data_IF_677202316146
#
_entry.id   IF_677202316146
#
_cell.length_a   1.000
_cell.length_b   1.000
_cell.length_c   1.000
_cell.angle_alpha   90.00
_cell.angle_beta   90.00
_cell.angle_gamma   90.00
#
_symmetry.space_group_name_H-M   'P 1'
#
loop_
_entity.id
_entity.type
_entity.pdbx_description
1 polymer ?
#
# COMPACT_ATOMS: atom_id res chain seq x y z
N UNK A 1 -3.91 -23.83 17.51
CA UNK A 1 -3.81 -21.88 17.68
C UNK A 1 -2.09 -21.90 17.92
N UNK A 2 -1.65 -22.13 18.05
CA UNK A 2 -0.05 -21.54 18.62
C UNK A 2 0.29 -21.39 17.07
N UNK A 3 0.32 -22.41 15.88
CA UNK A 3 1.06 -22.02 14.05
C UNK A 3 0.04 -20.80 13.78
N UNK A 4 -1.35 -20.50 13.89
CA UNK A 4 -1.92 -19.79 13.37
C UNK A 4 -1.38 -18.37 14.06
N UNK A 5 -1.14 -17.93 15.61
CA UNK A 5 -0.91 -17.49 16.30
C UNK A 5 0.50 -16.38 15.48
N UNK A 6 1.47 -17.73 15.05
CA UNK A 6 2.82 -17.40 14.76
C UNK A 6 2.86 -17.41 13.13
N UNK A 7 2.01 -17.34 12.58
CA UNK A 7 1.17 -16.84 10.97
C UNK A 7 0.34 -15.50 11.37
N UNK A 8 0.32 -14.83 12.90
CA UNK A 8 0.03 -13.53 12.94
C UNK A 8 -1.96 -13.42 13.37
N UNK A 9 -2.13 -14.32 13.46
CA UNK A 9 -3.70 -14.55 13.81
C UNK A 9 -3.88 -14.00 15.03
N UNK A 10 -4.89 -12.88 14.95
CA UNK A 10 -5.07 -12.73 16.50
C UNK A 10 -6.23 -12.57 16.90
N UNK A 11 -7.35 -11.82 17.82
CA UNK A 11 -8.60 -11.46 18.08
C UNK A 11 -9.08 -10.87 17.22
N UNK A 12 -8.61 -10.09 16.22
CA UNK A 12 -8.83 -9.19 15.49
C UNK A 12 -9.03 -9.72 14.21
N UNK A 13 -8.55 -10.96 14.02
CA UNK A 13 -7.95 -11.60 12.52
C UNK A 13 -6.68 -11.51 12.16
N UNK A 14 -6.22 -11.46 10.78
CA UNK A 14 -4.94 -11.62 10.39
C UNK A 14 -4.08 -10.01 10.34
N UNK A 15 -3.28 -10.14 10.00
CA UNK A 15 -2.38 -8.78 9.78
C UNK A 15 -2.91 -8.28 8.45
N UNK A 16 -3.05 -7.17 8.31
CA UNK A 16 -3.83 -6.07 6.78
C UNK A 16 -2.37 -6.62 5.95
N UNK A 17 -1.06 -7.06 5.32
CA UNK A 17 -0.26 -7.69 4.85
C UNK A 17 -0.56 -9.01 4.67
N UNK A 18 -0.81 -9.55 5.13
CA UNK A 18 -1.36 -11.56 5.18
C UNK A 18 -2.85 -11.18 4.51
N UNK A 19 -3.68 -10.96 5.05
CA UNK A 19 -4.97 -10.60 4.82
C UNK A 19 -5.13 -10.03 3.51
N UNK A 20 -4.30 -9.24 3.17
CA UNK A 20 -4.02 -9.28 1.55
C UNK A 20 -3.92 -9.57 0.77
N UNK A 21 -2.67 -10.46 1.05
CA UNK A 21 -1.96 -11.84 0.48
C UNK A 21 -2.81 -12.74 0.46
N UNK A 22 -3.39 -13.54 1.26
CA UNK A 22 -4.56 -14.07 1.42
C UNK A 22 -6.19 -13.58 -0.24
N UNK A 23 -6.46 -12.77 0.21
CA UNK A 23 -7.33 -12.21 -1.15
C UNK A 23 -6.31 -12.16 -2.01
N UNK A 24 -5.38 -11.60 -2.28
CA UNK A 24 -4.39 -11.96 -3.28
C UNK A 24 -4.32 -13.44 -4.12
N UNK A 25 -4.45 -14.37 -3.20
CA UNK A 25 -4.03 -15.21 -3.76
C UNK A 25 -5.19 -16.50 -3.74
N UNK A 26 -6.44 -16.58 -3.13
CA UNK A 26 -7.53 -16.85 -3.22
C UNK A 26 -9.09 -16.51 -3.62
N UNK A 27 -9.28 -15.20 -3.33
CA UNK A 27 -10.38 -14.48 -3.92
C UNK A 27 -10.49 -13.58 -4.81
N UNK A 28 -8.93 -13.04 -5.35
CA UNK A 28 -9.08 -11.99 -5.73
C UNK A 28 -8.82 -12.75 -7.85
N UNK A 29 -8.37 -13.95 -7.98
CA UNK A 29 -8.33 -15.08 -9.08
C UNK A 29 -9.53 -15.11 -9.32
N UNK A 30 -10.79 -15.58 -8.73
CA UNK A 30 -11.69 -15.71 -8.87
C UNK A 30 -13.07 -14.06 -9.93
N UNK A 31 -12.23 -13.13 -8.84
CA UNK A 31 -12.75 -12.02 -9.75
C UNK A 31 -11.88 -11.40 -10.83
N UNK A 32 -10.74 -12.10 -11.63
CA UNK A 32 -9.49 -12.32 -12.98
C UNK A 32 -9.90 -13.24 -13.60
N UNK A 33 -10.89 -13.97 -13.08
CA UNK A 33 -10.96 -15.41 -14.24
C UNK A 33 -11.77 -14.90 -15.53
N UNK A 34 -10.86 -14.63 -16.55
CA UNK A 34 -11.65 -13.99 -18.04
C UNK A 34 -11.21 -12.53 -18.17
N UNK A 35 -10.91 -12.29 -17.62
CA UNK A 35 -10.74 -10.58 -17.34
C UNK A 35 -9.48 -9.75 -18.83
N UNK A 36 -8.73 -11.68 -19.26
CA UNK A 36 -7.62 -11.10 -20.34
C UNK A 36 -8.78 -11.34 -21.28
N UNK A 37 -9.62 -11.98 -21.87
CA UNK A 37 -9.97 -12.48 -22.46
C UNK A 37 -11.12 -12.34 -22.81
N UNK A 38 -12.69 -11.96 -21.79
CA UNK A 38 -13.62 -11.11 -21.73
C UNK A 38 -13.63 -9.61 -22.48
N UNK A 39 -14.53 -9.53 -23.56
CA UNK A 39 -14.70 -7.73 -23.81
C UNK A 39 -15.80 -7.87 -22.81
N UNK A 40 -15.34 -7.10 -21.61
CA UNK A 40 -16.01 -6.45 -20.56
C UNK A 40 -16.30 -4.75 -20.87
N UNK A 41 -17.48 -4.19 -20.68
CA UNK A 41 -18.05 -2.85 -20.78
C UNK A 41 -17.47 -2.46 -19.25
N UNK A 42 -17.64 -0.75 -19.62
CA UNK A 42 -17.26 0.26 -18.48
C UNK A 42 -18.22 -0.47 -16.99
N UNK A 43 -19.53 -0.80 -17.01
CA UNK A 43 -20.56 -1.32 -16.05
C UNK A 43 -19.99 -2.62 -15.62
N UNK A 44 -19.28 -3.69 -16.41
CA UNK A 44 -19.07 -4.81 -15.51
C UNK A 44 -17.57 -3.97 -15.00
N UNK A 45 -16.75 -3.37 -15.39
CA UNK A 45 -15.28 -2.99 -14.75
C UNK A 45 -15.99 -2.09 -13.35
N UNK A 46 -17.15 -1.69 -13.72
CA UNK A 46 -17.71 -0.82 -12.14
C UNK A 46 -18.31 -1.65 -10.65
N UNK A 47 -18.84 -2.69 -11.53
CA UNK A 47 -19.63 -4.25 -10.34
C UNK A 47 -18.36 -4.72 -9.81
N UNK A 48 -17.26 -5.41 -10.61
CA UNK A 48 -16.14 -5.84 -10.05
C UNK A 48 -15.12 -5.04 -9.15
N UNK A 49 -15.11 -3.76 -9.71
CA UNK A 49 -14.29 -2.98 -8.74
C UNK A 49 -15.00 -2.62 -7.57
N UNK A 50 -16.61 -2.70 -7.46
CA UNK A 50 -17.71 -2.55 -5.78
C UNK A 50 -17.44 -4.21 -5.32
N UNK A 51 -17.23 -5.23 -6.04
CA UNK A 51 -16.91 -6.77 -5.67
C UNK A 51 -15.65 -6.46 -4.83
N UNK A 52 -14.56 -6.10 -5.72
CA UNK A 52 -12.71 -6.01 -4.65
C UNK A 52 -13.20 -5.14 -3.49
N UNK A 53 -13.77 -3.77 -3.68
CA UNK A 53 -13.99 -2.53 -2.40
C UNK A 53 -14.94 -3.40 -1.70
N UNK A 54 -15.32 -3.59 -1.63
CA UNK A 54 -16.65 -4.62 -0.37
C UNK A 54 -15.49 -5.64 0.47
N UNK A 55 -14.82 -6.47 -0.28
CA UNK A 55 -13.76 -7.61 -0.13
C UNK A 55 -12.51 -6.58 0.85
N UNK A 56 -11.96 -5.40 0.25
CA UNK A 56 -11.03 -4.78 0.70
C UNK A 56 -11.27 -4.22 2.02
N UNK A 57 -12.65 -3.48 1.83
CA UNK A 57 -13.30 -2.72 3.15
C UNK A 57 -13.28 -4.38 4.65
N UNK A 58 -13.88 -5.17 4.23
CA UNK A 58 -13.86 -6.40 4.85
C UNK A 58 -12.70 -6.83 5.67
N UNK A 59 -11.38 -6.59 4.66
CA UNK A 59 -10.47 -7.12 5.16
C UNK A 59 -9.57 -6.33 5.94
N UNK A 60 -10.12 -5.14 6.51
CA UNK A 60 -9.55 -4.27 7.39
C UNK A 60 -10.82 -3.91 9.07
N UNK A 61 -11.79 -4.36 8.63
CA UNK A 61 -12.74 -4.14 9.78
C UNK A 61 -13.28 -2.86 9.09
N UNK A 62 -13.44 -2.45 8.00
CA UNK A 62 -13.60 -0.80 7.74
C UNK A 62 -14.82 -0.20 7.62
N UNK A 63 -15.33 0.92 8.27
CA UNK A 63 -17.00 1.45 7.31
C UNK A 63 -17.23 1.26 5.91
N UNK A 64 -18.10 0.98 5.63
CA UNK A 64 -18.88 1.12 4.37
C UNK A 64 -18.35 1.81 3.31
N UNK A 65 -17.89 3.20 4.01
CA UNK A 65 -17.89 4.23 3.29
C UNK A 65 -16.30 4.15 3.05
N UNK A 66 -15.45 3.55 3.52
CA UNK A 66 -13.61 3.70 4.12
C UNK A 66 -13.30 3.71 2.36
N UNK A 67 -12.53 4.47 2.19
CA UNK A 67 -11.35 4.40 0.99
C UNK A 67 -10.88 3.85 0.57
N UNK A 68 -11.19 3.23 -0.93
CA UNK A 68 -10.46 1.94 -0.78
C UNK A 68 -9.56 2.19 -1.96
N UNK A 69 -9.64 3.65 -2.43
CA UNK A 69 -8.60 4.22 -2.70
C UNK A 69 -7.16 3.98 -1.98
N UNK A 70 -6.98 4.54 -1.17
CA UNK A 70 -5.76 4.14 0.18
C UNK A 70 -5.61 2.79 0.08
N UNK A 71 -6.71 1.74 0.27
CA UNK A 71 -6.37 0.67 0.65
C UNK A 71 -5.79 -0.14 -0.58
N UNK A 72 -6.38 -0.12 -1.52
CA UNK A 72 -5.67 -0.46 -2.60
C UNK A 72 -4.46 -0.10 -3.10
N UNK A 73 -4.01 1.41 -2.35
CA UNK A 73 -2.55 1.73 -2.91
C UNK A 73 -1.57 0.62 -1.75
N UNK A 74 -1.79 1.03 -0.07
CA UNK A 74 -1.34 0.47 0.72
C UNK A 74 -0.94 -1.03 0.43
N UNK A 75 -1.72 -1.64 -0.20
CA UNK A 75 -1.92 -3.27 -0.15
C UNK A 75 -1.12 -3.72 -1.36
N UNK A 76 -1.21 -2.78 -2.86
CA UNK A 76 -0.93 -3.23 -4.32
C UNK A 76 -1.84 -4.03 -4.33
N UNK A 77 -3.09 -3.91 -4.47
CA UNK A 77 -4.56 -4.07 -4.87
C UNK A 77 -5.14 -2.99 -6.29
N UNK A 78 -4.28 -2.92 -6.94
CA UNK A 78 -5.06 -1.95 -8.00
C UNK A 78 -6.30 -2.26 -8.41
N UNK A 79 -7.33 -1.63 -9.23
CA UNK A 79 -8.09 -1.44 -9.72
C UNK A 79 -8.83 -2.84 -10.51
N UNK A 80 -10.26 -3.27 -11.13
CA UNK A 80 -10.00 -4.32 -11.84
C UNK A 80 -9.68 -3.99 -13.18
N UNK A 81 -10.08 -2.64 -13.61
CA UNK A 81 -9.87 -2.26 -14.67
C UNK A 81 -8.44 -2.18 -15.09
N UNK A 82 -7.22 -0.99 -14.39
CA UNK A 82 -6.08 -1.09 -14.08
C UNK A 82 -5.48 -2.96 -13.84
N UNK A 83 -5.88 -3.59 -13.26
CA UNK A 83 -5.68 -5.40 -13.61
C UNK A 83 -5.93 -5.87 -14.86
N UNK A 84 -7.38 -5.72 -15.60
CA UNK A 84 -7.22 -6.23 -17.09
C UNK A 84 -5.64 -5.54 -17.80
N UNK A 85 -5.65 -4.30 -17.84
CA UNK A 85 -4.60 -3.58 -18.20
C UNK A 85 -3.33 -4.53 -18.19
N UNK A 86 -2.57 -4.58 -16.76
CA UNK A 86 -1.48 -5.21 -16.58
C UNK A 86 -2.21 -7.02 -17.03
N UNK A 87 -2.77 -7.62 -17.56
CA UNK A 87 -2.94 -8.98 -17.54
C UNK A 87 -2.86 -9.04 -19.40
N UNK A 88 -3.35 -7.65 -19.95
CA UNK A 88 -3.01 -7.06 -21.31
C UNK A 88 -1.82 -7.04 -21.97
N UNK A 89 -1.14 -6.51 -20.97
CA UNK A 89 0.06 -6.23 -21.00
C UNK A 89 1.67 -7.64 -21.00
N UNK A 90 0.99 -8.37 -19.88
CA UNK A 90 1.98 -9.53 -19.41
C UNK A 90 1.54 -10.61 -20.90
N UNK A 91 0.40 -10.28 -21.20
CA UNK A 91 0.11 -11.18 -22.54
C UNK A 91 0.89 -10.86 -23.70
N UNK A 92 1.18 -9.33 -24.30
CA UNK A 92 1.67 -8.84 -25.32
C UNK A 92 2.99 -8.99 -24.93
N UNK A 93 3.68 -9.03 -23.54
CA UNK A 93 5.34 -9.37 -23.45
C UNK A 93 5.53 -10.35 -23.74
N UNK A 94 4.87 -12.00 -23.25
CA UNK A 94 4.75 -12.89 -23.66
C UNK A 94 4.88 -13.17 -25.44
N UNK A 95 3.95 -12.81 -25.99
CA UNK A 95 3.97 -12.70 -27.13
C UNK A 95 5.39 -12.52 -28.04
N UNK A 96 5.96 -11.61 -27.68
CA UNK A 96 6.83 -11.13 -27.73
C UNK A 96 8.09 -11.81 -27.86
N UNK A 97 8.18 -12.63 -26.81
CA UNK A 97 9.18 -13.88 -27.06
C UNK A 97 8.69 -15.66 -27.30
N UNK A 98 7.81 -15.56 -27.74
CA UNK A 98 7.51 -16.79 -28.34
C UNK A 98 7.96 -17.45 -29.21
N UNK A 99 8.44 -18.50 -29.61
CA UNK A 99 9.15 -19.39 -30.54
C UNK A 99 8.22 -18.95 -32.03
N UNK A 100 8.47 -18.88 -33.38
CA UNK A 100 8.24 -18.92 -34.45
C UNK A 100 6.94 -19.68 -34.85
N UNK A 101 7.40 -21.23 -34.13
CA UNK A 101 6.52 -22.26 -34.37
C UNK A 101 5.29 -22.60 -33.75
N UNK A 102 5.17 -21.65 -32.42
CA UNK A 102 4.41 -22.04 -31.85
C UNK A 102 2.93 -21.50 -32.75
N UNK A 103 1.56 -22.27 -31.84
CA UNK A 103 0.25 -21.75 -33.25
C UNK A 103 0.21 -20.64 -33.19
N UNK A 104 -0.09 -20.12 -31.77
CA UNK A 104 -0.55 -18.24 -31.94
C UNK A 104 0.50 -17.12 -32.89
N UNK A 105 1.87 -17.66 -32.76
CA UNK A 105 2.97 -17.31 -33.79
C UNK A 105 2.19 -17.73 -35.36
N UNK A 106 2.24 -18.54 -35.74
CA UNK A 106 1.39 -18.94 -37.14
C UNK A 106 0.07 -18.36 -37.11
N UNK A 107 -0.78 -18.11 -36.07
CA UNK A 107 -1.83 -17.88 -35.95
C UNK A 107 -2.12 -15.76 -36.65
N UNK A 108 -1.23 -15.59 -35.64
CA UNK A 108 -1.16 -14.09 -35.95
C UNK A 108 -1.54 -13.57 -37.02
N UNK A 109 -0.97 -14.35 -37.74
CA UNK A 109 -0.64 -13.72 -39.27
C UNK A 109 -2.08 -13.54 -39.97
N UNK A 110 -2.84 -14.18 -39.15
CA UNK A 110 -4.77 -14.53 -39.81
C UNK A 110 -5.45 -13.63 -38.75
N UNK A 111 -4.60 -13.14 -37.25
CA UNK A 111 -5.58 -12.02 -36.50
C UNK A 111 -5.44 -10.42 -38.02
N UNK A 112 -7.11 -10.18 -37.23
CA UNK A 112 -6.52 -9.22 -37.44
C UNK A 112 -5.82 -7.89 -36.81
N UNK A 113 -5.08 -6.60 -37.93
CA UNK A 113 -4.17 -5.99 -37.26
C UNK A 113 -4.91 -5.11 -35.92
N UNK A 114 -6.44 -4.79 -36.43
CA UNK A 114 -6.98 -3.71 -35.66
C UNK A 114 -7.44 -4.06 -34.07
N UNK A 115 -7.09 -5.92 -34.08
CA UNK A 115 -7.27 -5.90 -32.59
C UNK A 115 -5.67 -5.78 -31.67
N UNK A 116 -4.94 -6.05 -32.45
CA UNK A 116 -3.26 -6.14 -31.89
C UNK A 116 -2.93 -4.74 -31.70
N UNK A 117 -3.17 -3.56 -32.62
CA UNK A 117 -3.17 -1.97 -32.86
C UNK A 117 -4.03 -1.97 -31.36
N UNK A 118 -5.46 -2.16 -31.18
CA UNK A 118 -5.72 -1.90 -30.26
C UNK A 118 -4.97 -2.37 -28.68
N UNK A 119 -4.99 -3.30 -28.43
CA UNK A 119 -4.10 -3.86 -27.55
C UNK A 119 -3.09 -2.97 -27.25
N UNK A 120 -2.07 -2.59 -28.59
CA UNK A 120 -1.06 -1.90 -28.06
C UNK A 120 -1.19 -0.19 -27.66
N UNK A 121 -2.30 0.12 -28.39
CA UNK A 121 -2.34 1.35 -27.70
C UNK A 121 -2.97 1.79 -26.42
N UNK A 122 -3.23 0.93 -25.64
CA UNK A 122 -3.28 0.89 -23.70
C UNK A 122 -2.39 1.81 -23.01
N UNK A 123 -2.68 2.33 -22.40
CA UNK A 123 -1.25 3.56 -21.78
C UNK A 123 -0.82 2.58 -21.20
N UNK A 124 -1.38 1.71 -20.24
CA UNK A 124 0.22 1.16 -19.20
C UNK A 124 0.85 -0.06 -20.16
N UNK A 125 1.20 -0.15 -21.66
CA UNK A 125 1.69 -0.43 -22.35
C UNK A 125 3.03 0.16 -22.94
N UNK A 126 2.19 1.74 -23.59
CA UNK A 126 3.01 2.99 -23.79
C UNK A 126 3.96 3.40 -22.62
N UNK A 127 3.40 3.30 -21.42
CA UNK A 127 4.57 3.90 -20.19
C UNK A 127 4.94 3.02 -19.73
N UNK A 128 5.43 1.62 -20.22
CA UNK A 128 5.78 0.17 -19.95
C UNK A 128 7.64 0.58 -20.66
N UNK A 129 8.41 1.25 -19.70
CA UNK A 129 10.14 0.69 -19.69
C UNK A 129 10.28 -0.23 -20.30
N UNK A 130 11.35 0.29 -21.49
CA UNK A 130 11.71 -0.50 -22.70
C UNK A 130 13.00 -1.94 -21.68
N UNK A 131 13.34 -1.26 -20.43
CA UNK A 131 14.29 -2.00 -19.91
C UNK A 131 13.93 -3.13 -19.15
N UNK A 132 12.37 -3.23 -19.00
CA UNK A 132 11.44 -4.39 -18.85
C UNK A 132 11.43 -5.51 -19.41
N UNK A 133 12.30 -5.85 -19.93
CA UNK A 133 12.47 -7.01 -20.79
C UNK A 133 11.88 -8.90 -20.19
N UNK A 134 12.54 -9.05 -18.72
CA UNK A 134 12.05 -10.11 -17.95
C UNK A 134 10.68 -9.84 -17.58
N UNK A 135 10.04 -11.16 -16.84
CA UNK A 135 8.70 -11.06 -16.35
C UNK A 135 9.02 -10.97 -14.86
N UNK A 136 10.34 -11.20 -14.81
CA UNK A 136 10.97 -11.00 -12.76
C UNK A 136 10.61 -9.28 -12.62
N UNK A 137 11.43 -8.53 -13.66
CA UNK A 137 11.36 -7.03 -13.54
C UNK A 137 10.06 -6.39 -14.14
N UNK A 138 9.57 -6.91 -14.74
CA UNK A 138 7.45 -6.60 -14.71
C UNK A 138 7.23 -6.68 -13.32
N UNK A 139 7.24 -8.06 -12.94
CA UNK A 139 6.45 -8.18 -11.27
C UNK A 139 6.89 -7.09 -10.74
N UNK A 140 7.81 -6.52 -11.06
CA UNK A 140 8.72 -5.87 -9.73
C UNK A 140 8.05 -4.33 -9.96
N UNK A 141 8.27 -3.95 -11.02
CA UNK A 141 7.57 -2.65 -11.92
C UNK A 141 6.24 -2.72 -11.41
N UNK A 142 5.39 -3.74 -11.27
CA UNK A 142 3.97 -3.61 -11.13
C UNK A 142 3.36 -3.71 -9.33
N UNK A 143 4.59 -4.17 -8.81
CA UNK A 143 4.80 -4.56 -7.60
C UNK A 143 5.46 -3.38 -6.42
N UNK A 144 4.54 -2.45 -5.79
CA UNK A 144 4.72 -1.43 -5.45
C UNK A 144 4.05 -1.56 -3.91
N UNK A 145 3.97 -2.56 -3.09
CA UNK A 145 3.46 -2.38 -1.78
C UNK A 145 4.38 -1.49 -0.85
N UNK A 146 3.30 -1.07 0.06
CA UNK A 146 3.84 0.23 0.82
C UNK A 146 4.22 -0.20 1.52
N UNK A 147 5.99 0.31 2.14
CA UNK A 147 6.59 0.09 2.86
C UNK A 147 6.40 -0.51 4.18
N UNK A 148 5.09 0.08 4.85
CA UNK A 148 4.64 0.56 5.75
C UNK A 148 4.04 -0.89 6.63
N UNK A 149 3.83 -1.74 5.49
CA UNK A 149 3.51 -2.89 5.54
C UNK A 149 4.29 -3.70 6.01
N UNK A 150 5.22 -4.14 5.69
CA UNK A 150 6.23 -5.22 5.39
C UNK A 150 7.83 -4.47 6.45
N UNK A 151 8.09 -3.32 6.53
CA UNK A 151 8.92 -2.23 7.07
C UNK A 151 8.84 -3.26 8.91
N UNK A 152 10.22 -3.29 9.42
CA UNK A 152 10.32 -3.96 10.82
C UNK A 152 9.24 -2.51 11.60
N UNK A 153 8.32 -2.70 12.54
CA UNK A 153 7.54 -2.40 13.31
C UNK A 153 6.61 -3.13 14.74
N UNK A 154 6.56 -2.31 15.68
CA UNK A 154 5.50 -2.55 16.49
C UNK A 154 4.41 -2.88 15.68
N UNK A 155 3.25 -3.55 16.94
CA UNK A 155 1.82 -3.98 16.25
C UNK A 155 0.91 -2.50 16.27
N UNK A 156 1.40 -1.90 17.57
CA UNK A 156 1.36 -0.31 17.82
C UNK A 156 1.01 0.55 16.48
N UNK A 157 2.27 0.23 16.48
CA UNK A 157 3.55 1.69 15.04
C UNK A 157 2.70 1.37 13.78
N UNK A 158 2.60 0.25 13.58
CA UNK A 158 2.28 -0.23 12.24
C UNK A 158 0.81 0.16 12.38
N UNK A 159 -0.13 -0.03 13.26
CA UNK A 159 -1.35 0.63 13.43
C UNK A 159 -1.44 1.85 13.06
N UNK A 160 -1.05 2.65 13.45
CA UNK A 160 -0.75 3.75 13.42
C UNK A 160 -0.23 4.43 12.02
N UNK A 161 0.62 3.93 11.42
CA UNK A 161 1.28 4.20 10.15
C UNK A 161 0.19 3.67 9.17
N UNK A 162 -0.91 2.32 9.14
CA UNK A 162 -2.01 2.59 8.41
C UNK A 162 -2.96 3.17 8.65
N UNK A 163 -3.03 3.89 9.91
CA UNK A 163 -4.28 4.51 10.04
C UNK A 163 -3.90 6.11 9.62
N UNK A 164 -2.68 6.57 10.09
CA UNK A 164 -2.00 8.04 8.63
C UNK A 164 -2.70 8.07 7.89
N UNK A 165 -1.79 6.95 6.96
CA UNK A 165 -2.16 6.56 5.68
C UNK A 165 -3.56 6.82 5.24
N UNK A 166 -4.24 6.06 5.27
CA UNK A 166 -5.47 5.67 5.28
C UNK A 166 -6.81 7.22 5.87
N UNK A 167 -5.77 8.24 6.07
CA UNK A 167 -6.85 9.10 6.58
C UNK A 167 -7.93 9.12 7.66
N UNK A 168 -7.56 7.90 8.53
CA UNK A 168 -8.17 7.19 9.76
C UNK A 168 -7.60 8.48 11.20
N UNK A 169 -6.30 8.47 11.00
CA UNK A 169 -5.69 9.82 12.47
C UNK A 169 -5.73 11.19 11.71
N UNK A 170 -5.90 12.27 11.66
CA UNK A 170 -7.27 12.26 13.03
C UNK A 170 -8.29 11.67 12.31
N UNK A 171 -9.71 11.30 13.46
CA UNK A 171 -10.82 10.89 12.98
C UNK A 171 -11.98 11.54 12.36
N UNK A 172 -12.95 11.59 13.67
CA UNK A 172 -13.88 12.72 13.42
C UNK A 172 -12.91 13.88 13.92
N UNK A 173 -13.27 15.48 12.91
CA UNK A 173 -12.38 16.56 14.24
C UNK A 173 -13.11 16.53 15.72
N UNK A 174 -12.67 16.87 16.53
CA UNK A 174 -13.15 17.32 17.90
C UNK A 174 -11.92 18.74 18.11
N UNK A 175 -12.42 19.16 19.31
CA UNK A 175 -11.45 20.16 20.44
C UNK A 175 -10.31 19.84 20.55
N UNK A 176 -8.96 19.93 20.05
CA UNK A 176 -8.10 19.45 20.72
C UNK A 176 -7.50 19.99 22.12
N UNK A 177 -7.11 19.40 22.75
CA UNK A 177 -6.94 19.81 24.06
C UNK A 177 -5.96 20.97 24.43
N UNK A 178 -5.23 21.63 23.07
CA UNK A 178 -4.87 22.62 22.97
C UNK A 178 -5.03 23.57 23.36
N UNK A 179 -6.63 24.06 22.98
CA UNK A 179 -7.68 25.08 22.72
C UNK A 179 -7.13 25.87 21.69
N UNK A 180 -6.03 25.67 20.68
CA UNK A 180 -6.47 26.42 19.13
C UNK A 180 -6.69 25.75 17.96
N UNK A 181 -7.91 24.77 18.07
CA UNK A 181 -8.47 24.22 16.96
C UNK A 181 -8.91 22.84 17.31
N UNK A 182 -9.52 22.01 16.15
CA UNK A 182 -9.40 20.94 15.96
C UNK A 182 -9.01 19.93 15.63
N UNK A 183 -8.71 18.77 15.95
CA UNK A 183 -7.78 17.69 15.75
C UNK A 183 -8.13 17.07 14.12
N UNK A 184 -7.39 18.63 13.14
CA UNK A 184 -7.42 17.88 12.07
C UNK A 184 -6.08 17.57 11.16
N UNK A 185 -5.74 17.13 10.37
CA UNK A 185 -4.33 16.07 9.53
C UNK A 185 -3.43 18.10 9.54
N UNK A 186 -4.25 19.51 9.22
CA UNK A 186 -3.14 20.30 9.29
C UNK A 186 -2.92 20.98 10.54
N UNK A 187 -3.75 20.78 11.60
CA UNK A 187 -3.87 20.77 12.86
C UNK A 187 -2.69 20.46 13.67
N UNK A 188 -2.53 18.91 13.21
CA UNK A 188 -1.82 17.97 13.77
C UNK A 188 -0.20 18.47 13.68
N UNK A 189 -0.23 19.01 12.40
CA UNK A 189 1.46 19.81 12.34
C UNK A 189 1.67 20.37 12.96
N UNK A 190 0.82 21.27 13.57
CA UNK A 190 1.44 22.75 14.41
C UNK A 190 1.03 22.81 15.65
N UNK A 191 0.43 21.60 16.45
CA UNK A 191 0.02 21.15 17.73
C UNK A 191 0.86 21.65 18.40
N UNK A 192 0.76 22.26 19.71
CA UNK A 192 1.60 22.67 20.52
C UNK A 192 2.06 21.39 21.62
N UNK A 193 1.21 20.54 21.88
CA UNK A 193 1.50 19.41 22.48
C UNK A 193 2.27 17.89 21.50
N UNK A 194 2.89 18.18 20.60
CA UNK A 194 3.47 17.41 19.83
C UNK A 194 5.49 18.23 20.19
N UNK A 195 6.27 17.35 20.90
CA UNK A 195 7.42 17.76 21.22
C UNK A 195 8.25 18.54 19.74
N UNK A 196 8.64 20.09 19.45
CA UNK A 196 9.22 20.74 18.49
C UNK A 196 10.56 19.49 18.07
N UNK A 197 11.19 19.14 19.56
CA UNK A 197 11.69 18.36 18.95
C UNK A 197 12.39 16.90 17.89
N UNK A 198 11.30 16.59 18.25
CA UNK A 198 10.84 15.44 17.26
C UNK A 198 10.70 15.87 15.94
N UNK A 199 10.36 17.03 15.49
CA UNK A 199 10.19 17.63 13.60
C UNK A 199 11.51 17.82 13.49
N UNK A 200 12.30 18.34 14.31
CA UNK A 200 13.81 18.36 14.00
C UNK A 200 14.78 17.18 13.39
N UNK A 201 14.21 15.96 14.18
CA UNK A 201 14.55 14.87 13.53
C UNK A 201 14.17 14.20 11.82
N UNK A 202 13.13 15.06 11.51
CA UNK A 202 12.40 14.69 10.44
C UNK A 202 12.96 15.30 9.50
N UNK A 203 12.99 14.75 8.09
CA UNK A 203 13.64 15.05 6.53
C UNK A 203 12.44 16.30 5.99
N UNK A 204 13.18 17.50 5.86
CA UNK A 204 12.17 18.66 5.31
C UNK A 204 12.04 18.67 4.42
N UNK A 205 10.66 18.96 3.55
CA UNK A 205 10.13 18.86 2.36
C UNK A 205 10.34 19.71 1.51
N UNK A 206 10.81 20.22 0.14
CA UNK A 206 11.34 21.27 -0.44
C UNK A 206 10.10 22.32 -0.48
N UNK A 207 10.55 23.31 -0.51
CA UNK A 207 9.58 24.77 -0.78
C UNK A 207 8.80 24.26 -2.19
N UNK A 208 7.80 24.59 -1.97
CA UNK A 208 6.39 24.11 -2.82
C UNK A 208 5.39 22.74 -2.92
N UNK A 209 5.81 21.47 -1.85
CA UNK A 209 5.46 20.56 -1.47
C UNK A 209 4.00 20.94 -1.20
N UNK A 210 3.18 20.38 -1.81
CA UNK A 210 1.29 20.34 -1.77
C UNK A 210 1.37 18.89 -0.70
N UNK A 211 1.47 18.89 0.07
CA UNK A 211 1.02 17.53 1.31
C UNK A 211 1.45 17.97 2.57
N UNK A 212 0.97 16.81 3.75
CA UNK A 212 1.70 17.10 4.60
C UNK A 212 2.97 16.45 5.04
N UNK A 213 3.32 16.92 6.27
CA UNK A 213 4.94 16.71 6.16
C UNK A 213 5.47 15.26 6.71
N UNK A 214 3.80 14.28 7.16
CA UNK A 214 4.49 13.52 7.37
C UNK A 214 4.71 12.61 5.84
N UNK A 215 3.71 12.50 5.50
CA UNK A 215 3.42 12.22 4.07
C UNK A 215 4.37 11.92 3.08
N UNK A 216 5.00 13.50 3.13
CA UNK A 216 6.48 13.55 2.53
C UNK A 216 7.30 12.02 3.42
N UNK A 217 7.54 12.71 4.23
CA UNK A 217 8.45 11.63 5.25
C UNK A 217 8.06 10.48 4.87
N UNK A 218 6.79 9.93 4.67
CA UNK A 218 6.46 8.43 4.97
C UNK A 218 6.84 7.56 3.13
N UNK A 219 6.97 8.71 2.20
CA UNK A 219 7.22 8.44 1.09
C UNK A 219 8.72 8.48 0.95
N UNK A 220 9.21 8.52 1.40
CA UNK A 220 11.21 8.72 1.83
C UNK A 220 11.36 7.50 2.35
N UNK A 221 10.46 6.21 2.55
CA UNK A 221 11.08 4.94 3.59
C UNK A 221 10.99 4.11 2.50
N UNK A 222 12.31 3.15 2.71
CA UNK A 222 13.29 2.53 1.93
C UNK A 222 12.16 1.27 1.26
N UNK A 223 12.13 0.94 0.16
CA UNK A 223 11.09 -0.11 -0.70
C UNK A 223 11.80 -1.59 -0.42
N UNK A 224 13.14 -1.37 0.59
CA UNK A 224 13.70 -3.08 0.79
C UNK A 224 13.11 -3.23 2.61
N UNK A 225 12.99 -4.78 2.50
CA UNK A 225 12.91 -5.03 3.62
C UNK A 225 14.37 -5.25 4.65
N UNK A 226 15.11 -5.15 3.70
CA UNK A 226 17.04 -5.38 4.54
C UNK A 226 17.25 -4.09 4.56
N UNK A 227 16.36 -2.90 4.43
CA UNK A 227 17.17 -1.25 4.44
C UNK A 227 17.46 -1.23 5.95
N UNK A 228 18.44 -0.20 5.83
CA UNK A 228 18.68 -0.05 7.60
C UNK A 228 17.70 0.71 7.93
N UNK A 229 17.91 0.90 9.09
CA UNK A 229 16.28 1.96 9.82
C UNK A 229 16.93 3.05 9.47
N UNK A 230 16.54 3.83 8.84
CA UNK A 230 16.46 5.50 8.74
C UNK A 230 16.64 6.41 10.47
N UNK A 231 17.37 7.30 10.11
CA UNK A 231 18.02 7.82 11.68
C UNK A 231 16.49 8.85 12.18
N UNK A 232 15.01 9.08 11.50
CA UNK A 232 14.12 9.33 11.67
C UNK A 232 13.23 8.41 11.42
N UNK A 233 13.47 7.64 11.82
CA UNK A 233 12.00 6.21 11.76
C UNK A 233 11.96 6.84 13.49
N UNK A 234 12.41 6.55 14.80
CA UNK A 234 11.90 6.27 15.99
C UNK A 234 11.46 8.09 16.22
N UNK A 235 11.36 9.06 15.54
CA UNK A 235 10.87 10.36 15.88
C UNK A 235 9.31 10.43 14.81
N UNK A 236 9.27 9.53 13.90
CA UNK A 236 8.30 9.16 12.92
C UNK A 236 7.27 8.67 14.00
N UNK A 237 7.58 7.46 14.43
CA UNK A 237 6.43 6.84 15.26
C UNK A 237 6.30 7.10 16.13
N UNK A 238 7.36 8.02 16.95
CA UNK A 238 6.89 8.73 18.39
C UNK A 238 5.35 10.06 18.07
N UNK A 239 6.12 11.07 16.62
CA UNK A 239 4.98 12.05 16.26
C UNK A 239 3.43 11.24 16.24
N UNK A 240 3.80 9.97 15.37
CA UNK A 240 2.49 9.45 14.93
C UNK A 240 1.64 9.13 16.47
N UNK A 241 2.65 8.65 17.47
CA UNK A 241 1.68 8.21 18.88
C UNK A 241 1.37 9.54 19.30
N UNK A 242 1.96 11.01 19.41
CA UNK A 242 1.12 11.57 19.80
C UNK A 242 0.12 12.28 19.41
N UNK A 243 0.32 11.84 18.09
CA UNK A 243 -1.18 12.04 16.99
C UNK A 243 -2.13 11.26 17.60
N UNK A 244 -1.82 9.74 17.98
CA UNK A 244 -3.14 9.18 18.01
C UNK A 244 -3.35 9.36 20.07
N UNK A 245 -2.71 9.86 20.42
CA UNK A 245 -2.68 10.36 21.87
C UNK A 245 -3.87 11.43 22.28
N UNK A 246 -3.73 12.24 21.22
CA UNK A 246 -3.85 13.95 20.86
C UNK A 246 -5.60 13.15 20.28
N UNK A 247 -5.51 12.48 19.65
CA UNK A 247 -7.07 11.85 19.42
C UNK A 247 -8.26 11.74 19.80
N UNK A 248 -7.12 10.72 20.63
CA UNK A 248 -7.61 9.49 21.93
C UNK A 248 -7.32 9.56 22.92
N UNK A 249 -7.79 10.63 23.89
CA UNK A 249 -6.95 10.81 25.44
C UNK A 249 -7.43 9.60 26.35
N UNK A 250 -8.78 9.22 25.86
CA UNK A 250 -9.31 8.17 26.80
C UNK A 250 -8.44 6.94 26.91
N UNK A 251 -7.86 6.49 25.90
CA UNK A 251 -7.44 5.09 25.72
C UNK A 251 -5.82 4.83 26.21
N UNK A 252 -5.91 3.86 26.78
CA UNK A 252 -4.49 3.80 27.60
C UNK A 252 -3.73 3.00 26.70
N UNK A 253 -2.40 3.74 26.63
CA UNK A 253 -1.52 3.41 25.42
C UNK A 253 -0.31 2.54 26.52
N UNK A 254 -0.39 1.35 26.75
CA UNK A 254 0.23 0.37 27.24
C UNK A 254 1.01 -0.47 26.31
N UNK A 255 2.26 0.60 25.60
CA UNK A 255 2.89 -0.21 24.91
C UNK A 255 4.70 -0.65 25.47
N UNK A 256 4.86 -2.30 25.33
CA UNK A 256 5.61 -2.49 26.20
C UNK A 256 7.18 -2.27 25.55
N UNK A 257 7.51 -1.39 24.30
CA UNK A 257 8.15 -0.74 24.05
C UNK A 257 8.37 0.47 23.32
N UNK A 258 9.25 1.22 23.06
CA UNK A 258 9.30 2.96 22.30
C UNK A 258 8.97 2.65 21.10
N UNK A 259 8.19 3.85 20.67
CA UNK A 259 7.42 3.47 19.08
C UNK A 259 9.04 3.74 18.61
N UNK A 260 8.73 3.13 17.23
CA UNK A 260 10.11 2.62 15.86
C UNK A 260 11.47 1.78 16.95
N UNK A 261 11.37 1.46 18.11
CA UNK A 261 12.59 0.23 18.49
C UNK A 261 12.86 -0.33 18.32
N UNK A 262 11.26 -1.46 17.79
CA UNK A 262 11.71 -2.83 17.16
C UNK A 262 12.37 -2.87 15.69
N UNK A 263 12.50 -1.55 14.87
CA UNK A 263 13.93 -1.70 13.73
C UNK A 263 14.95 -1.30 14.11
N UNK A 264 15.17 -0.43 15.10
CA UNK A 264 16.73 -0.19 15.57
C UNK A 264 17.55 -1.40 16.29
N UNK A 265 16.23 -2.01 16.93
CA UNK A 265 17.20 -3.33 17.24
C UNK A 265 16.94 -4.66 16.61
N UNK A 266 16.52 -4.47 15.26
CA UNK A 266 16.56 -5.48 14.37
C UNK A 266 17.89 -5.14 13.89
N UNK A 267 18.16 -3.50 13.58
CA UNK A 267 19.05 -3.89 12.66
C UNK A 267 20.70 -3.26 13.52
N UNK A 268 20.49 -3.28 14.91
CA UNK A 268 21.87 -3.17 15.60
C UNK A 268 21.88 -5.29 15.96
N UNK A 269 20.89 -5.73 16.03
CA UNK A 269 21.51 -7.38 16.02
C UNK A 269 22.16 -7.76 14.56
N UNK A 270 21.60 -6.54 13.71
CA UNK A 270 22.29 -7.54 12.42
C UNK A 270 23.08 -6.90 12.30
N UNK A 271 24.41 -5.56 12.77
CA UNK A 271 25.39 -5.33 13.07
C UNK A 271 26.34 -6.25 13.78
N UNK A 272 26.07 -6.97 14.70
CA UNK A 272 26.50 -7.92 15.61
C UNK A 272 27.45 -8.53 14.94
N UNK A 273 28.83 -9.32 15.27
CA UNK A 273 29.41 -9.90 13.86
C UNK A 273 28.92 -11.66 14.35
#
# INVERSE_FOLDING_TARGET
>A
MAQLHSMGLNRQGFPLLLSSRLFASFIRPKLEYGLAIAQLTRKDYDELNRAQDRCLRMLVGGHRTASTVVLRHITNLPSMSFRADTLVLKFCRRFEGLPDDCLLSLLAQSVPVSHLSRLRKRKIVLDCPSDVSSSSRLASWLRKVDPILYLPASRADRSRLIRWRMGWIPGKPAPCSCGLGDTSRSHLMVCTLVPSALWCCLPVPPPGYVGHHIDYVLNLLPVSAAARCPPYWSALCQILCHFDKICHPDIEYNSSSLPGQVWIDKSSAAAAP
#
